data_IF_333858163056
#
_entry.id   IF_333858163056
#
_cell.length_a   1.000
_cell.length_b   1.000
_cell.length_c   1.000
_cell.angle_alpha   90.00
_cell.angle_beta   90.00
_cell.angle_gamma   90.00
#
_symmetry.space_group_name_H-M   'P 1'
#
loop_
_entity.id
_entity.type
_entity.pdbx_description
1 polymer ?
#
# COMPACT_ATOMS: atom_id res chain seq x y z
N UNK A 1 14.79 5.81 -10.04
CA UNK A 1 13.39 5.83 -8.46
C UNK A 1 14.11 5.66 -7.14
N UNK A 2 13.67 6.61 -6.47
CA UNK A 2 14.26 5.99 -4.62
C UNK A 2 12.63 6.60 -4.21
N UNK A 3 12.21 5.08 -3.87
CA UNK A 3 11.20 4.76 -2.83
C UNK A 3 11.82 3.53 -2.04
N UNK A 4 11.64 3.64 -0.48
CA UNK A 4 11.89 2.91 -0.13
C UNK A 4 11.30 2.17 0.95
N UNK A 5 10.29 3.13 1.22
CA UNK A 5 8.70 2.31 1.89
C UNK A 5 7.73 2.89 1.28
N UNK A 6 6.43 2.84 1.87
CA UNK A 6 6.32 1.55 2.76
C UNK A 6 5.64 0.52 1.26
N UNK A 7 4.80 -0.76 1.69
CA UNK A 7 4.49 -1.45 0.91
C UNK A 7 3.27 -1.07 0.05
N UNK A 8 2.51 -0.19 0.54
CA UNK A 8 1.14 0.53 -0.24
C UNK A 8 1.65 1.39 -1.23
N UNK A 9 2.75 2.43 -0.79
CA UNK A 9 3.02 3.46 -1.67
C UNK A 9 4.44 2.51 -2.65
N UNK A 10 4.66 1.76 -2.18
CA UNK A 10 5.30 1.36 -3.40
C UNK A 10 4.80 0.55 -4.69
N UNK A 11 3.66 -0.14 -4.26
CA UNK A 11 2.25 -0.66 -5.57
C UNK A 11 2.05 0.58 -5.94
N UNK A 12 1.82 1.11 -5.68
CA UNK A 12 1.21 2.98 -6.33
C UNK A 12 2.48 3.31 -6.88
N UNK A 13 3.59 3.62 -7.01
CA UNK A 13 4.49 3.79 -7.64
C UNK A 13 5.10 2.98 -8.82
N UNK A 14 4.65 1.56 -8.71
CA UNK A 14 5.00 1.05 -9.94
C UNK A 14 3.98 1.42 -11.14
N UNK A 15 2.60 2.09 -10.76
CA UNK A 15 2.23 2.04 -11.97
C UNK A 15 2.83 3.51 -12.89
N UNK A 16 3.18 4.26 -12.08
CA UNK A 16 4.33 5.49 -12.52
C UNK A 16 5.01 4.87 -12.80
N UNK A 17 5.46 4.25 -12.53
CA UNK A 17 7.44 3.68 -13.37
C UNK A 17 7.06 2.75 -14.76
N UNK A 18 5.61 2.14 -14.45
CA UNK A 18 5.22 1.30 -15.61
C UNK A 18 4.62 2.50 -17.15
N UNK A 19 4.24 3.62 -16.20
CA UNK A 19 3.94 4.81 -17.18
C UNK A 19 5.29 5.74 -17.87
N UNK A 20 6.21 5.38 -17.33
CA UNK A 20 7.55 5.78 -17.61
C UNK A 20 8.36 4.60 -18.97
N UNK A 21 8.14 3.59 -18.59
CA UNK A 21 8.45 2.41 -18.92
C UNK A 21 7.99 2.24 -20.40
N UNK A 22 6.95 2.46 -20.69
CA UNK A 22 6.01 3.14 -21.83
C UNK A 22 6.18 4.46 -22.63
N UNK A 23 6.49 5.81 -21.94
CA UNK A 23 6.50 6.31 -22.48
C UNK A 23 7.99 6.40 -23.29
N UNK A 24 9.04 5.60 -22.42
CA UNK A 24 10.50 5.75 -22.76
C UNK A 24 11.26 4.44 -22.71
N UNK A 25 10.99 3.41 -23.52
CA UNK A 25 10.65 2.27 -24.13
C UNK A 25 12.65 1.84 -23.58
N UNK A 26 13.68 2.97 -24.00
CA UNK A 26 14.92 2.45 -24.06
C UNK A 26 15.82 3.36 -22.89
N UNK A 27 14.73 3.96 -21.75
CA UNK A 27 15.04 4.57 -20.64
C UNK A 27 15.91 3.01 -19.71
N UNK A 28 16.76 3.46 -19.09
CA UNK A 28 17.77 2.37 -17.75
C UNK A 28 16.62 2.33 -16.86
N UNK A 29 15.72 1.84 -15.58
CA UNK A 29 15.09 1.86 -14.76
C UNK A 29 15.87 1.46 -13.69
N UNK A 30 16.96 2.26 -12.72
CA UNK A 30 17.15 1.13 -11.37
C UNK A 30 16.23 2.06 -10.44
N UNK A 31 15.93 1.14 -9.38
CA UNK A 31 15.19 2.10 -8.34
C UNK A 31 15.64 1.31 -7.36
N UNK A 32 16.08 2.34 -6.38
CA UNK A 32 16.97 1.90 -4.75
C UNK A 32 15.64 1.93 -3.70
N UNK A 33 15.22 0.64 -3.26
CA UNK A 33 14.21 0.38 -2.57
C UNK A 33 14.34 -0.71 -0.85
N UNK A 34 13.46 -0.44 0.06
CA UNK A 34 13.81 -1.40 0.69
C UNK A 34 13.66 -2.55 0.72
N UNK A 35 14.27 -3.42 1.55
CA UNK A 35 14.33 -4.79 1.57
C UNK A 35 13.00 -5.46 1.91
N UNK A 36 11.87 -5.00 2.37
CA UNK A 36 10.85 -5.57 2.29
C UNK A 36 9.89 -5.36 0.93
N UNK A 37 10.07 -4.71 0.67
CA UNK A 37 9.60 -3.63 -0.24
C UNK A 37 9.98 -4.74 -1.92
N UNK A 38 11.49 -4.51 -1.67
CA UNK A 38 12.34 -5.19 -2.77
C UNK A 38 11.42 -6.45 -2.80
N UNK A 39 10.93 -7.75 -1.72
CA UNK A 39 10.83 -9.21 -1.90
C UNK A 39 9.52 -8.78 -2.80
N UNK A 40 8.62 -8.25 -2.62
CA UNK A 40 7.58 -7.79 -3.80
C UNK A 40 7.60 -7.72 -5.02
N UNK A 41 8.74 -6.44 -5.10
CA UNK A 41 8.79 -6.51 -6.48
C UNK A 41 10.41 -7.12 -7.53
N UNK A 42 10.66 -8.15 -6.95
CA UNK A 42 11.86 -8.71 -7.52
C UNK A 42 10.88 -9.26 -8.68
N UNK A 43 12.26 -9.06 -10.12
CA UNK A 43 12.30 -9.84 -11.00
C UNK A 43 10.84 -8.72 -11.64
N UNK A 44 10.63 -7.36 -10.74
CA UNK A 44 9.93 -6.48 -11.63
C UNK A 44 10.76 -6.30 -13.42
N UNK A 45 9.91 -6.41 -14.12
CA UNK A 45 10.11 -6.12 -15.82
C UNK A 45 10.85 -5.24 -16.02
N UNK A 46 11.66 -4.74 -16.40
CA UNK A 46 12.45 -3.51 -17.13
C UNK A 46 13.24 -3.01 -16.28
N UNK A 47 13.19 -3.19 -14.75
CA UNK A 47 13.61 -2.25 -13.59
C UNK A 47 14.64 -3.02 -13.15
N UNK A 48 16.03 -2.24 -12.47
CA UNK A 48 16.94 -2.71 -12.01
C UNK A 48 16.76 -2.80 -10.27
N UNK A 49 16.48 -3.21 -9.37
CA UNK A 49 16.65 -3.30 -7.83
C UNK A 49 17.50 -3.11 -7.06
N UNK A 50 18.02 -2.15 -6.57
CA UNK A 50 19.28 -1.65 -5.52
C UNK A 50 18.42 -1.71 -3.79
N UNK A 51 19.06 -2.67 -3.19
CA UNK A 51 18.04 -3.09 -1.91
C UNK A 51 19.15 -2.02 -1.06
N UNK A 52 18.02 -1.36 -0.70
CA UNK A 52 18.16 -0.42 0.72
C UNK A 52 18.13 -0.71 1.99
N UNK A 53 18.93 -1.31 2.63
CA UNK A 53 18.81 -1.94 3.86
C UNK A 53 19.25 -1.61 5.29
N UNK A 54 17.61 -0.84 5.52
CA UNK A 54 17.79 0.25 6.74
C UNK A 54 18.53 -0.64 7.98
N UNK A 55 18.53 -2.12 8.27
CA UNK A 55 18.97 -2.22 9.46
C UNK A 55 20.53 -2.51 9.46
N UNK A 56 21.61 -2.31 8.73
CA UNK A 56 22.56 -1.64 7.90
C UNK A 56 23.33 -0.78 8.84
N UNK A 57 22.15 0.60 9.01
CA UNK A 57 22.34 2.02 9.40
C UNK A 57 23.41 2.51 8.52
N UNK A 58 24.39 3.30 9.09
CA UNK A 58 25.68 3.72 8.29
C UNK A 58 25.80 3.68 6.95
N UNK A 59 26.27 1.99 6.91
CA UNK A 59 26.41 1.11 6.48
C UNK A 59 25.91 1.22 4.78
N UNK A 60 24.57 1.19 4.99
CA UNK A 60 23.98 0.90 3.84
C UNK A 60 24.00 2.19 2.83
N UNK A 61 24.25 3.33 3.61
CA UNK A 61 24.16 4.50 2.75
C UNK A 61 25.79 4.53 2.09
N UNK A 62 27.16 3.60 2.95
CA UNK A 62 28.31 3.56 2.36
C UNK A 62 28.49 2.42 1.26
N UNK A 63 27.38 1.37 1.57
CA UNK A 63 26.90 0.20 -0.03
C UNK A 63 26.64 0.94 -1.05
N UNK A 64 25.12 1.73 -0.75
CA UNK A 64 24.63 2.96 -1.92
C UNK A 64 25.59 3.74 -3.05
N UNK A 65 26.54 4.37 -2.28
CA UNK A 65 27.74 4.96 -3.09
C UNK A 65 28.79 4.10 -3.21
N UNK A 66 28.96 3.25 -2.81
CA UNK A 66 29.83 2.08 -3.49
C UNK A 66 29.18 2.00 -4.54
N UNK A 67 28.17 1.49 -4.58
CA UNK A 67 27.15 0.82 -6.00
C UNK A 67 27.66 1.85 -6.92
N UNK A 68 27.03 2.70 -6.74
CA UNK A 68 26.77 4.39 -7.51
C UNK A 68 28.47 4.84 -8.38
N UNK A 69 29.06 4.42 -7.92
CA UNK A 69 30.75 4.96 -7.72
C UNK A 69 30.65 5.37 -9.37
N UNK A 70 30.93 5.69 -10.05
CA UNK A 70 31.27 6.20 -11.35
C UNK A 70 29.96 6.10 -12.44
N UNK A 71 28.77 5.56 -11.43
CA UNK A 71 27.45 6.08 -12.48
C UNK A 71 27.24 7.71 -11.95
N UNK A 72 26.25 8.22 -13.37
CA UNK A 72 25.88 8.98 -13.23
C UNK A 72 24.37 9.24 -13.94
N UNK A 73 22.97 9.19 -13.59
CA UNK A 73 22.15 9.18 -13.85
C UNK A 73 21.56 10.62 -14.74
N UNK A 74 20.54 10.51 -15.32
CA UNK A 74 20.53 11.68 -16.10
C UNK A 74 19.20 12.34 -15.13
N UNK A 75 18.01 11.45 -14.61
CA UNK A 75 17.20 11.87 -13.72
C UNK A 75 17.00 10.84 -12.37
N UNK A 76 17.24 11.71 -11.17
CA UNK A 76 16.63 10.51 -10.24
C UNK A 76 15.40 11.58 -9.69
N UNK A 77 14.47 10.20 -9.72
CA UNK A 77 12.60 10.59 -8.89
C UNK A 77 12.87 10.25 -7.59
N UNK A 78 12.98 11.79 -6.98
CA UNK A 78 13.07 11.27 -5.22
C UNK A 78 11.26 11.41 -4.79
N UNK A 79 10.84 9.79 -4.46
CA UNK A 79 9.72 9.74 -4.52
C UNK A 79 9.35 9.57 -2.77
N UNK A 80 10.19 10.20 -1.53
CA UNK A 80 10.01 9.84 -0.71
C UNK A 80 10.46 10.57 0.34
N UNK A 81 9.67 11.76 0.70
CA UNK A 81 9.73 12.50 2.11
C UNK A 81 10.30 11.95 3.43
N UNK A 82 11.08 11.59 3.50
CA UNK A 82 11.48 11.14 4.70
C UNK A 82 13.48 11.32 5.51
N UNK A 83 13.74 11.71 6.18
CA UNK A 83 15.51 12.02 6.87
C UNK A 83 16.07 11.07 6.15
N UNK A 84 15.53 9.67 6.32
CA UNK A 84 16.63 8.56 5.49
C UNK A 84 16.68 8.75 4.08
N UNK A 85 15.96 8.53 3.38
CA UNK A 85 15.63 8.83 2.23
C UNK A 85 16.14 10.17 1.69
N UNK A 86 16.08 11.43 2.19
CA UNK A 86 16.91 12.19 1.51
C UNK A 86 18.38 11.99 1.96
N UNK A 87 18.77 11.80 2.62
CA UNK A 87 20.26 10.99 2.95
C UNK A 87 20.98 9.95 1.83
N UNK A 88 19.94 8.99 1.65
CA UNK A 88 20.17 8.36 0.35
C UNK A 88 20.08 8.70 -0.93
N UNK A 89 19.15 9.68 -0.97
CA UNK A 89 19.26 10.85 -2.26
C UNK A 89 20.65 11.59 -2.74
N UNK A 90 21.33 11.99 -1.66
CA UNK A 90 22.75 12.54 -1.47
C UNK A 90 23.52 11.25 -1.99
N UNK A 91 23.47 10.08 -1.96
CA UNK A 91 24.61 8.92 -1.98
C UNK A 91 24.10 8.60 -3.72
N UNK A 92 22.90 8.89 -4.23
CA UNK A 92 23.16 8.54 -6.10
C UNK A 92 22.93 9.85 -6.59
N UNK A 93 24.16 9.97 -7.52
CA UNK A 93 24.72 10.49 -8.54
C UNK A 93 23.53 11.04 -9.54
N UNK A 94 22.81 12.19 -9.88
CA UNK A 94 22.29 12.34 -10.70
C UNK A 94 22.38 14.12 -11.59
N UNK A 95 22.24 14.32 -12.97
CA UNK A 95 22.14 15.72 -13.21
C UNK A 95 20.81 16.05 -12.23
N UNK A 96 19.91 15.42 -12.89
CA UNK A 96 18.44 16.32 -12.35
C UNK A 96 17.68 15.21 -10.96
N UNK A 97 17.61 16.02 -9.87
CA UNK A 97 16.81 15.56 -8.93
C UNK A 97 15.19 15.73 -9.00
N UNK A 98 14.43 15.29 -8.94
CA UNK A 98 13.41 15.74 -9.02
C UNK A 98 12.38 15.18 -7.62
N UNK A 99 11.92 16.09 -7.13
CA UNK A 99 11.18 16.02 -6.07
C UNK A 99 9.97 16.31 -5.89
N UNK A 100 9.47 16.18 -4.02
CA UNK A 100 7.63 16.51 -3.99
C UNK A 100 8.04 17.93 -4.39
N UNK A 101 6.90 19.20 -4.25
CA UNK A 101 6.49 20.11 -4.24
C UNK A 101 6.74 20.99 -2.48
N UNK A 102 6.44 21.78 -2.52
CA UNK A 102 7.00 22.92 -0.89
C UNK A 102 5.97 22.12 -0.49
N UNK A 103 4.91 21.76 -0.83
CA UNK A 103 3.53 21.80 0.13
C UNK A 103 3.44 20.32 1.04
N UNK A 104 4.55 19.88 0.26
CA UNK A 104 4.48 18.02 0.84
C UNK A 104 6.12 17.81 0.84
N UNK A 105 7.04 18.71 0.83
CA UNK A 105 8.48 18.68 1.63
C UNK A 105 8.34 18.99 2.84
N UNK A 106 9.08 17.80 3.36
CA UNK A 106 9.34 17.93 4.86
C UNK A 106 10.77 17.40 4.51
N UNK A 107 11.66 17.52 6.13
CA UNK A 107 12.69 16.84 6.79
C UNK A 107 14.12 17.46 5.82
N UNK A 108 14.24 18.97 5.16
CA UNK A 108 14.84 18.83 4.37
C UNK A 108 14.79 18.53 2.76
N UNK A 109 13.92 17.99 2.33
CA UNK A 109 13.80 17.29 1.24
C UNK A 109 14.18 18.72 -0.14
N UNK A 110 13.64 19.30 0.32
CA UNK A 110 14.15 20.28 -0.82
C UNK A 110 15.40 20.97 -1.24
N UNK A 111 16.57 20.45 0.00
CA UNK A 111 17.88 20.56 -0.05
C UNK A 111 18.76 19.82 -1.15
N UNK A 112 17.98 18.41 -1.41
CA UNK A 112 18.64 17.28 -1.76
C UNK A 112 17.97 17.26 -3.65
N UNK A 113 16.96 18.03 -3.61
CA UNK A 113 16.45 17.88 -4.85
C UNK A 113 16.80 19.22 -5.64
N UNK A 114 16.50 19.85 -7.20
CA UNK A 114 16.68 20.49 -7.50
C UNK A 114 15.67 21.01 -8.81
N UNK A 115 14.84 19.92 -8.46
CA UNK A 115 13.66 20.30 -9.31
C UNK A 115 12.38 19.56 -8.64
N UNK A 116 11.19 20.24 -8.81
CA UNK A 116 10.15 19.78 -7.76
C UNK A 116 8.89 19.29 -8.57
N UNK A 117 7.65 18.62 -8.61
CA UNK A 117 7.05 18.30 -9.02
C UNK A 117 5.62 19.26 -9.06
N UNK A 118 4.80 19.19 -10.18
CA UNK A 118 3.74 19.81 -9.64
C UNK A 118 3.01 19.93 -8.78
N UNK A 119 2.39 21.01 -7.93
CA UNK A 119 1.44 21.02 -7.07
C UNK A 119 0.22 20.17 -7.45
N UNK A 120 -0.09 19.06 -6.70
CA UNK A 120 -0.97 18.25 -6.45
C UNK A 120 -2.78 18.83 -6.39
N UNK A 121 -3.65 18.61 -7.11
CA UNK A 121 -5.14 19.09 -6.72
C UNK A 121 -6.01 17.58 -6.21
N UNK A 122 -6.04 16.40 -6.58
CA UNK A 122 -5.65 15.55 -6.23
C UNK A 122 -5.10 14.64 -4.61
N UNK A 123 -5.99 14.72 -4.02
CA UNK A 123 -5.25 14.18 -2.57
C UNK A 123 -4.45 12.94 -2.42
N UNK A 124 -5.04 11.76 -3.11
CA UNK A 124 -4.48 10.40 -3.38
C UNK A 124 -2.85 10.64 -3.53
N UNK A 125 -2.17 9.61 -3.31
CA UNK A 125 -0.42 9.32 -3.19
C UNK A 125 -0.37 8.84 -4.42
N UNK A 126 -0.84 8.14 -5.49
CA UNK A 126 -1.03 7.73 -6.16
C UNK A 126 -0.43 8.86 -7.47
N UNK A 127 -1.41 9.46 -6.95
CA UNK A 127 -1.47 11.31 -8.57
C UNK A 127 0.07 11.59 -8.13
N UNK A 128 0.43 11.72 -6.89
CA UNK A 128 1.87 12.48 -6.69
C UNK A 128 2.82 11.57 -7.35
N UNK A 129 2.56 10.17 -8.01
CA UNK A 129 3.77 9.63 -8.53
C UNK A 129 3.53 9.60 -10.12
N UNK A 130 2.17 10.11 -10.07
CA UNK A 130 2.00 10.18 -11.78
C UNK A 130 2.69 11.81 -12.06
N UNK A 131 2.62 12.52 -11.01
CA UNK A 131 3.05 13.71 -11.40
C UNK A 131 4.81 13.66 -12.07
N UNK A 132 5.32 12.88 -10.59
CA UNK A 132 6.76 12.51 -10.74
C UNK A 132 6.66 12.03 -12.44
N UNK A 133 6.08 10.93 -13.18
CA UNK A 133 5.76 10.52 -14.57
C UNK A 133 5.78 11.70 -15.48
N UNK A 134 4.67 12.50 -14.97
CA UNK A 134 4.73 13.81 -16.21
C UNK A 134 6.10 14.71 -16.01
N UNK A 135 6.78 14.85 -15.24
CA UNK A 135 8.03 15.71 -15.21
C UNK A 135 8.54 15.11 -15.78
N UNK A 136 8.98 13.79 -16.27
CA UNK A 136 9.54 13.53 -17.52
C UNK A 136 9.26 13.42 -18.59
N UNK A 137 7.83 13.51 -19.22
CA UNK A 137 7.32 13.86 -20.29
C UNK A 137 6.28 12.15 -20.41
N UNK A 138 6.51 11.81 -19.41
CA UNK A 138 5.21 10.21 -19.60
C UNK A 138 4.18 10.75 -19.31
N UNK A 139 2.65 10.26 -19.71
CA UNK A 139 1.42 10.46 -19.68
C UNK A 139 0.64 9.46 -19.11
N UNK A 140 0.63 9.83 -17.75
CA UNK A 140 0.09 8.82 -16.88
C UNK A 140 -1.32 8.43 -17.52
N UNK A 141 -2.32 7.23 -17.99
CA UNK A 141 -3.22 7.68 -18.12
C UNK A 141 -4.07 6.59 -16.86
N UNK A 142 -5.25 5.92 -17.04
CA UNK A 142 -5.54 5.41 -16.11
C UNK A 142 -5.18 4.38 -15.58
N UNK A 143 -4.75 4.21 -13.93
CA UNK A 143 -3.42 3.66 -13.56
C UNK A 143 -3.61 2.28 -13.73
N UNK A 144 -2.56 1.53 -14.09
CA UNK A 144 -2.48 -0.06 -14.62
C UNK A 144 -1.32 -0.78 -13.72
N UNK A 145 -1.17 -1.76 -13.35
CA UNK A 145 -0.28 -2.56 -12.84
C UNK A 145 -0.15 -4.21 -13.57
N UNK A 146 1.29 -4.54 -14.08
CA UNK A 146 2.05 -5.61 -14.02
C UNK A 146 2.75 -5.81 -12.78
N UNK A 147 2.17 -6.11 -11.94
CA UNK A 147 3.05 -7.00 -10.70
C UNK A 147 3.73 -8.13 -11.25
N UNK A 148 5.21 -8.50 -10.41
CA UNK A 148 5.57 -9.46 -10.79
C UNK A 148 5.18 -10.80 -9.87
N UNK A 149 5.00 -11.76 -10.00
CA UNK A 149 4.89 -13.14 -9.40
C UNK A 149 5.38 -14.18 -10.42
N UNK A 150 5.65 -15.06 -9.94
CA UNK A 150 5.62 -16.49 -11.10
C UNK A 150 4.87 -16.79 -10.77
N UNK A 151 4.80 -18.69 -11.54
CA UNK A 151 4.33 -19.96 -11.43
C UNK A 151 3.88 -20.15 -10.24
N UNK A 152 5.11 -20.83 -9.77
CA UNK A 152 5.60 -21.19 -8.12
C UNK A 152 4.25 -20.39 -7.31
N UNK A 153 5.24 -19.14 -7.03
CA UNK A 153 4.17 -17.99 -6.35
C UNK A 153 2.32 -18.57 -6.49
N UNK A 154 1.88 -18.43 -7.82
CA UNK A 154 0.73 -18.31 -8.15
C UNK A 154 0.19 -20.46 -7.61
N UNK A 155 1.10 -20.86 -7.78
CA UNK A 155 0.60 -22.53 -7.58
C UNK A 155 0.52 -22.62 -6.16
N UNK A 156 1.56 -22.31 -5.29
CA UNK A 156 1.44 -21.80 -3.91
C UNK A 156 -0.21 -20.84 -3.61
N UNK A 157 -0.09 -20.02 -3.83
CA UNK A 157 -1.27 -19.55 -3.72
C UNK A 157 -2.64 -20.70 -3.83
N UNK A 158 -2.79 -21.16 -5.00
CA UNK A 158 -3.80 -22.21 -5.58
C UNK A 158 -4.22 -23.36 -4.33
N UNK A 159 -2.82 -24.00 -3.75
CA UNK A 159 -2.58 -24.82 -2.97
C UNK A 159 -3.23 -24.25 -1.61
N UNK A 160 -3.08 -23.44 -0.95
CA UNK A 160 -3.50 -22.88 0.38
C UNK A 160 -4.70 -22.46 0.22
N UNK A 161 -5.31 -22.29 -1.07
CA UNK A 161 -6.77 -21.96 -1.23
C UNK A 161 -7.22 -23.20 -1.91
N UNK A 162 -6.71 -24.13 -1.69
CA UNK A 162 -7.43 -25.67 -2.24
C UNK A 162 -8.93 -26.16 -1.52
N UNK A 163 -9.73 -26.16 -2.78
CA UNK A 163 -11.70 -26.69 -2.61
C UNK A 163 -12.21 -25.01 -2.49
N UNK A 164 -11.47 -23.65 -2.47
CA UNK A 164 -12.08 -22.61 -2.32
C UNK A 164 -12.59 -22.00 -3.29
N UNK A 165 -13.68 -21.53 -3.89
CA UNK A 165 -14.46 -20.93 -4.66
C UNK A 165 -14.49 -19.15 -4.36
N UNK A 166 -15.34 -19.13 -3.48
CA UNK A 166 -15.82 -17.86 -3.07
C UNK A 166 -15.11 -17.26 -1.61
N UNK A 167 -13.60 -16.68 -2.46
CA UNK A 167 -12.75 -16.75 -1.21
C UNK A 167 -12.86 -15.02 -0.76
N UNK A 168 -12.83 -14.87 0.40
CA UNK A 168 -12.84 -13.53 0.64
C UNK A 168 -11.68 -13.21 2.38
N UNK A 169 -10.87 -12.06 1.65
CA UNK A 169 -9.70 -12.12 2.22
C UNK A 169 -9.93 -11.31 3.16
N UNK A 170 -9.56 -11.23 5.05
CA UNK A 170 -9.24 -10.29 5.46
C UNK A 170 -8.00 -10.58 6.35
N UNK A 171 -7.56 -9.26 5.95
CA UNK A 171 -6.07 -8.68 6.34
C UNK A 171 -6.39 -7.81 7.66
N UNK A 172 -6.05 -8.04 8.76
CA UNK A 172 -7.00 -7.49 9.69
C UNK A 172 -5.52 -6.32 10.43
N UNK A 173 -4.79 -6.84 10.48
CA UNK A 173 -3.73 -5.91 10.84
C UNK A 173 -2.69 -4.97 10.34
N UNK A 174 -2.83 -3.69 10.97
CA UNK A 174 -2.03 -2.64 10.58
C UNK A 174 -0.74 -2.66 11.45
N UNK A 175 0.38 -1.66 11.03
CA UNK A 175 1.46 -1.81 12.13
C UNK A 175 1.83 -1.29 13.24
N UNK A 176 0.56 -0.72 13.39
CA UNK A 176 0.32 -0.05 14.82
C UNK A 176 -1.05 0.01 15.15
N UNK A 177 -1.33 -1.05 16.28
CA UNK A 177 -2.58 -1.35 16.94
C UNK A 177 -3.68 -0.72 17.03
N UNK A 178 -3.63 1.00 17.32
CA UNK A 178 -4.68 1.55 17.42
C UNK A 178 -5.59 1.67 15.89
N UNK A 179 -4.81 1.46 14.68
CA UNK A 179 -5.06 1.16 13.76
C UNK A 179 -6.44 -0.13 13.48
N UNK A 180 -5.56 -1.15 13.91
CA UNK A 180 -6.85 -2.57 13.92
C UNK A 180 -8.43 -2.15 13.79
N UNK A 181 -9.15 -2.94 13.22
CA UNK A 181 -10.38 -2.72 14.49
C UNK A 181 -10.69 -4.03 15.25
N UNK A 182 -11.67 -4.33 15.75
CA UNK A 182 -11.77 -4.94 17.22
C UNK A 182 -12.14 -6.44 16.20
N UNK A 183 -11.45 -6.72 17.20
CA UNK A 183 -11.52 -8.80 17.01
C UNK A 183 -13.17 -9.15 16.56
N UNK A 184 -13.62 -8.98 17.61
CA UNK A 184 -15.16 -9.49 17.71
C UNK A 184 -16.16 -8.68 16.27
N UNK A 185 -15.38 -7.39 16.01
CA UNK A 185 -16.29 -7.14 14.61
C UNK A 185 -15.84 -7.96 13.42
N UNK A 186 -14.74 -7.91 13.79
CA UNK A 186 -14.29 -8.84 12.44
C UNK A 186 -14.76 -10.31 12.35
N UNK A 187 -14.85 -10.70 13.06
CA UNK A 187 -15.47 -12.11 13.49
C UNK A 187 -16.85 -12.00 13.28
N UNK A 188 -17.65 -10.84 13.50
CA UNK A 188 -19.27 -11.07 12.88
C UNK A 188 -19.47 -11.01 11.65
N UNK A 189 -18.06 -9.87 10.44
CA UNK A 189 -18.44 -9.61 9.76
C UNK A 189 -17.94 -11.09 8.90
N UNK A 190 -17.20 -12.05 8.99
CA UNK A 190 -16.70 -13.58 8.78
C UNK A 190 -17.88 -13.96 8.48
N UNK A 191 -18.38 -14.38 9.83
CA UNK A 191 -20.40 -15.05 10.09
C UNK A 191 -20.93 -14.36 8.90
N UNK A 192 -21.04 -13.59 8.89
CA UNK A 192 -22.23 -12.45 7.86
C UNK A 192 -21.24 -13.21 6.54
N UNK A 193 -20.13 -12.64 5.93
CA UNK A 193 -19.95 -13.41 5.04
C UNK A 193 -19.81 -14.58 4.36
N UNK A 194 -19.84 -15.57 5.37
CA UNK A 194 -20.15 -17.13 5.56
C UNK A 194 -21.66 -17.37 5.38
N UNK A 195 -22.40 -16.72 5.84
CA UNK A 195 -23.97 -17.07 5.52
C UNK A 195 -24.36 -16.46 3.96
N UNK A 196 -23.50 -15.97 3.28
CA UNK A 196 -23.08 -15.48 1.92
C UNK A 196 -22.62 -16.14 1.02
N UNK A 197 -22.09 -17.38 1.46
CA UNK A 197 -21.64 -18.40 1.05
C UNK A 197 -20.09 -17.97 0.59
N UNK A 198 -19.66 -16.73 1.43
CA UNK A 198 -17.87 -16.99 1.17
C UNK A 198 -17.09 -17.95 2.11
N UNK A 199 -16.20 -18.04 1.00
CA UNK A 199 -14.88 -18.87 2.32
C UNK A 199 -13.91 -17.68 2.61
N UNK A 200 -13.76 -17.76 3.98
CA UNK A 200 -13.28 -16.67 4.60
C UNK A 200 -11.85 -16.96 5.23
N UNK A 201 -10.79 -16.12 4.85
CA UNK A 201 -9.60 -16.45 4.43
C UNK A 201 -8.77 -15.21 5.28
N UNK A 202 -8.18 -15.40 6.70
CA UNK A 202 -7.05 -14.74 6.95
C UNK A 202 -5.70 -14.62 6.86
N UNK A 203 -5.56 -13.51 6.27
CA UNK A 203 -4.29 -12.78 5.58
C UNK A 203 -2.77 -12.39 7.05
N UNK A 204 -1.55 -12.31 7.29
CA UNK A 204 -0.92 -11.48 7.70
C UNK A 204 0.29 -11.76 7.88
N UNK A 205 1.30 -11.09 8.23
CA UNK A 205 2.81 -11.56 8.37
C UNK A 205 2.77 -12.21 10.08
N UNK A 206 4.10 -12.71 10.44
CA UNK A 206 4.57 -13.80 11.40
C UNK A 206 4.89 -13.10 12.45
N UNK A 207 4.25 -11.54 12.18
CA UNK A 207 4.46 -10.69 13.59
C UNK A 207 3.44 -11.36 15.00
N UNK A 208 3.62 -11.10 16.26
CA UNK A 208 3.37 -11.18 17.31
C UNK A 208 1.88 -10.36 17.54
N UNK A 209 1.36 -9.21 16.78
CA UNK A 209 0.75 -8.47 16.48
C UNK A 209 -0.51 -9.32 15.63
N UNK A 210 0.08 -9.40 14.77
CA UNK A 210 -0.55 -10.11 13.61
C UNK A 210 -1.20 -11.55 13.92
N UNK A 211 -0.61 -12.30 14.64
CA UNK A 211 -0.86 -13.80 15.22
C UNK A 211 -1.69 -13.84 16.19
N UNK A 212 -1.65 -12.64 17.35
CA UNK A 212 -2.26 -12.14 18.07
C UNK A 212 -3.74 -11.90 17.85
N UNK A 213 -4.04 -11.46 16.92
CA UNK A 213 -4.93 -10.36 16.49
C UNK A 213 -5.79 -11.13 15.86
N UNK A 214 -5.20 -12.31 14.74
CA UNK A 214 -6.08 -13.47 13.83
C UNK A 214 -6.30 -14.07 15.19
N UNK A 215 -5.75 -14.72 15.76
CA UNK A 215 -6.04 -16.00 16.79
C UNK A 215 -7.37 -15.33 17.68
N UNK A 216 -7.55 -14.12 17.85
CA UNK A 216 -8.49 -13.78 18.61
C UNK A 216 -9.74 -13.58 17.96
N UNK A 217 -9.26 -13.21 16.44
CA UNK A 217 -10.56 -13.25 15.22
C UNK A 217 -11.21 -14.01 15.39
N UNK A 218 -10.53 -15.61 15.37
CA UNK A 218 -10.87 -17.02 15.19
C UNK A 218 -11.55 -17.78 15.89
N UNK A 219 -11.32 -17.26 17.63
CA UNK A 219 -11.56 -17.71 18.79
C UNK A 219 -12.81 -17.23 18.42
N UNK A 220 -13.12 -16.05 18.52
CA UNK A 220 -14.80 -15.79 18.37
C UNK A 220 -15.82 -15.83 17.57
N UNK A 221 -15.08 -16.13 16.59
CA UNK A 221 -16.03 -16.34 15.49
C UNK A 221 -16.73 -17.40 15.13
N UNK A 222 -17.77 -18.27 14.99
CA UNK A 222 -18.35 -19.51 14.85
C UNK A 222 -18.80 -19.74 13.42
N UNK A 223 -17.84 -19.18 12.75
CA UNK A 223 -17.81 -19.74 11.03
C UNK A 223 -16.02 -20.47 11.52
N UNK A 224 -16.10 -20.87 10.02
CA UNK A 224 -14.80 -21.36 9.60
C UNK A 224 -14.01 -20.48 8.86
N UNK A 225 -12.90 -20.42 9.48
CA UNK A 225 -11.89 -19.01 8.78
C UNK A 225 -10.82 -20.43 8.42
N UNK A 226 -9.95 -20.13 7.66
CA UNK A 226 -8.57 -20.44 7.02
C UNK A 226 -7.96 -19.51 7.25
N UNK A 227 -6.56 -19.95 7.87
CA UNK A 227 -5.81 -18.92 9.03
C UNK A 227 -4.18 -19.00 7.98
N UNK A 228 -3.72 -18.22 7.24
CA UNK A 228 -3.07 -18.13 6.14
C UNK A 228 -1.83 -17.00 6.87
N UNK A 229 -1.84 -16.61 7.91
CA UNK A 229 -1.33 -15.58 8.57
C UNK A 229 0.84 -16.49 8.93
N UNK A 230 1.44 -15.71 8.99
CA UNK A 230 2.77 -16.37 8.47
C UNK A 230 3.32 -17.51 7.95
N UNK A 231 2.02 -17.95 6.39
CA UNK A 231 1.96 -19.01 5.56
C UNK A 231 2.65 -18.12 4.39
N UNK A 232 2.41 -16.93 4.23
CA UNK A 232 3.09 -16.46 2.79
C UNK A 232 3.86 -15.39 2.79
N UNK A 233 4.94 -15.80 1.66
CA UNK A 233 5.45 -14.66 1.11
C UNK A 233 4.61 -13.99 0.47
N UNK A 234 5.74 -12.43 0.41
CA UNK A 234 4.52 -11.25 -0.36
C UNK A 234 4.10 -11.35 -1.54
N UNK A 235 5.20 -12.25 -2.31
CA UNK A 235 4.32 -12.64 -3.91
C UNK A 235 3.14 -13.83 -3.63
N UNK A 236 2.76 -14.50 -3.00
CA UNK A 236 2.44 -15.80 -2.74
C UNK A 236 1.27 -14.53 -2.17
N UNK A 237 1.08 -13.96 -1.07
CA UNK A 237 0.14 -12.98 -0.81
C UNK A 237 -0.96 -11.96 -1.64
N UNK A 238 0.25 -11.62 -3.17
CA UNK A 238 -0.41 -11.51 -3.90
C UNK A 238 -1.27 -12.16 -4.77
N UNK A 239 -0.50 -13.11 -4.95
CA UNK A 239 -1.68 -14.23 -5.94
C UNK A 239 -2.85 -14.61 -5.23
N UNK A 240 -2.63 -14.74 -3.91
CA UNK A 240 -4.15 -14.97 -2.92
C UNK A 240 -5.13 -13.95 -2.61
N UNK A 241 -4.22 -12.90 -3.18
CA UNK A 241 -5.46 -11.60 -3.11
C UNK A 241 -5.86 -11.43 -4.36
N UNK A 242 -5.06 -12.08 -5.22
CA UNK A 242 -5.82 -11.66 -6.86
C UNK A 242 -6.61 -13.05 -7.25
N UNK A 243 -6.75 -14.28 -6.41
CA UNK A 243 -7.80 -15.18 -6.25
C UNK A 243 -9.37 -15.09 -5.81
N UNK A 244 -8.87 -13.41 -4.31
CA UNK A 244 -10.38 -13.60 -3.75
C UNK A 244 -11.21 -13.07 -4.55
N UNK A 245 -12.28 -13.05 -4.34
CA UNK A 245 -13.71 -11.77 -4.67
C UNK A 245 -13.37 -11.05 -4.14
N UNK A 246 -12.99 -10.52 -2.45
CA UNK A 246 -13.54 -9.20 -1.89
C UNK A 246 -11.96 -9.70 -0.67
N UNK A 247 -11.67 -8.14 -0.60
CA UNK A 247 -11.02 -7.85 0.55
C UNK A 247 -11.22 -7.23 1.59
N UNK A 248 -10.94 -7.44 3.32
CA UNK A 248 -11.25 -6.44 3.91
C UNK A 248 -9.98 -6.21 4.85
N UNK A 249 -9.85 -4.50 4.82
CA UNK A 249 -8.16 -4.38 5.59
C UNK A 249 -8.59 -3.01 6.08
N UNK A 250 -7.90 -2.43 6.66
CA UNK A 250 -7.58 -0.85 7.35
C UNK A 250 -6.40 -0.50 6.59
N UNK A 251 -5.71 0.59 6.71
CA UNK A 251 -4.67 1.28 6.03
C UNK A 251 -3.30 0.43 6.21
N UNK A 252 -3.57 -0.15 4.96
CA UNK A 252 -2.29 -1.34 5.09
C UNK A 252 -1.89 -1.55 3.30
N UNK A 253 -0.58 -2.18 3.56
CA UNK A 253 -0.12 -3.13 2.35
C UNK A 253 -0.72 -3.64 1.78
N UNK A 254 -1.61 -4.94 2.33
CA UNK A 254 -2.31 -6.01 1.69
C UNK A 254 -3.48 -5.28 0.90
N UNK A 255 -4.57 -4.14 1.37
CA UNK A 255 -5.02 -3.37 0.50
C UNK A 255 -4.87 -2.95 -0.68
N UNK A 256 -3.60 -2.17 -0.80
CA UNK A 256 -2.75 -1.56 -1.98
C UNK A 256 -2.45 -2.82 -3.24
N UNK A 257 -1.95 -3.86 -2.53
CA UNK A 257 -1.60 -5.23 -3.19
C UNK A 257 -3.02 -5.65 -4.13
N UNK A 258 -4.11 -5.91 -3.41
CA UNK A 258 -5.30 -6.16 -3.72
C UNK A 258 -5.60 -5.32 -4.91
N UNK A 259 -5.67 -3.74 -4.87
CA UNK A 259 -6.05 -2.91 -5.86
C UNK A 259 -5.20 -3.14 -7.24
N UNK A 260 -3.88 -3.51 -7.16
CA UNK A 260 -2.97 -3.86 -8.41
C UNK A 260 -3.33 -4.93 -8.90
N UNK A 261 -3.98 -5.71 -8.98
CA UNK A 261 -4.33 -7.27 -9.06
C UNK A 261 -5.77 -6.98 -9.43
N UNK A 262 -6.75 -5.91 -9.14
CA UNK A 262 -7.97 -5.76 -9.29
C UNK A 262 -8.91 -6.10 -8.51
N UNK A 263 -8.76 -6.48 -7.69
CA UNK A 263 -9.58 -7.27 -6.31
C UNK A 263 -10.62 -6.36 -5.55
N UNK A 264 -11.55 -6.15 -5.61
CA UNK A 264 -12.27 -5.43 -4.75
C UNK A 264 -11.79 -5.31 -3.39
N UNK A 265 -11.68 -3.93 -2.71
CA UNK A 265 -11.18 -3.82 -1.37
C UNK A 265 -12.31 -3.06 -0.16
N UNK A 266 -12.76 -3.79 0.54
CA UNK A 266 -13.66 -2.80 1.79
C UNK A 266 -12.42 -1.67 2.31
N UNK A 267 -12.01 -0.63 2.76
CA UNK A 267 -11.09 -0.10 3.44
C UNK A 267 -11.48 0.42 4.62
N UNK A 268 -10.92 0.08 5.71
CA UNK A 268 -11.41 0.58 6.93
C UNK A 268 -10.33 1.63 7.65
N UNK A 269 -10.88 3.29 7.76
CA UNK A 269 -10.50 4.44 8.14
C UNK A 269 -10.50 5.15 9.27
N UNK A 270 -9.76 5.44 10.14
CA UNK A 270 -10.29 6.08 11.58
C UNK A 270 -9.20 7.02 11.41
N UNK A 271 -7.84 6.90 10.90
CA UNK A 271 -6.74 7.79 11.45
C UNK A 271 -6.08 8.51 10.51
N UNK A 272 -6.54 8.05 8.94
CA UNK A 272 -5.78 8.55 8.23
C UNK A 272 -7.04 9.10 7.08
N UNK A 273 -6.46 9.89 6.18
CA UNK A 273 -7.69 10.51 5.40
C UNK A 273 -7.73 9.46 4.02
N UNK A 274 -8.82 8.63 4.20
CA UNK A 274 -8.94 7.52 3.04
C UNK A 274 -8.42 8.14 1.40
N UNK A 275 -8.87 9.94 0.94
CA UNK A 275 -8.95 10.54 -0.06
C UNK A 275 -7.27 10.33 -0.50
N UNK A 276 -6.59 10.24 0.82
CA UNK A 276 -4.91 10.58 0.06
C UNK A 276 -4.34 8.77 0.41
N UNK A 277 -4.72 7.97 1.12
CA UNK A 277 -4.50 6.32 1.49
C UNK A 277 -5.51 5.00 1.00
N UNK A 278 -6.68 5.59 0.51
CA UNK A 278 -7.33 4.76 0.38
C UNK A 278 -7.00 3.95 -0.83
N UNK A 279 -7.92 2.81 -0.92
CA UNK A 279 -8.03 1.53 -2.20
C UNK A 279 -8.16 2.51 -3.26
N UNK A 280 -7.19 3.10 -4.35
CA UNK A 280 -7.62 3.96 -5.51
C UNK A 280 -8.62 3.88 -6.10
N UNK A 281 -8.70 2.16 -6.91
CA UNK A 281 -10.26 1.56 -7.66
C UNK A 281 -11.37 1.59 -7.05
N UNK A 282 -11.15 1.82 -5.67
CA UNK A 282 -12.37 1.30 -4.82
C UNK A 282 -12.72 2.23 -3.72
N UNK A 283 -12.95 3.51 -3.48
CA UNK A 283 -11.98 4.64 -2.95
C UNK A 283 -13.79 4.45 -2.75
N UNK A 284 -15.15 4.07 -3.30
CA UNK A 284 -16.44 3.71 -2.90
C UNK A 284 -16.77 2.85 -1.84
N UNK A 285 -15.78 2.02 -1.74
CA UNK A 285 -16.07 0.99 -0.76
C UNK A 285 -15.55 1.18 0.57
N UNK A 286 -14.71 2.55 0.60
CA UNK A 286 -14.28 3.28 2.21
C UNK A 286 -15.31 3.32 3.32
N UNK A 287 -15.32 2.40 4.36
CA UNK A 287 -15.96 2.84 5.82
C UNK A 287 -15.01 3.74 6.44
N UNK A 288 -15.60 4.71 6.82
CA UNK A 288 -14.58 5.92 7.87
C UNK A 288 -15.37 6.43 8.31
N UNK A 289 -14.63 6.88 9.91
CA UNK A 289 -14.71 7.88 10.47
C UNK A 289 -13.87 8.88 10.90
N UNK A 290 -13.02 9.05 9.97
CA UNK A 290 -11.77 10.15 9.82
C UNK A 290 -12.43 11.52 9.61
N UNK A 291 -13.19 11.75 8.87
CA UNK A 291 -13.49 13.52 8.55
C UNK A 291 -14.35 13.67 9.49
N UNK A 292 -15.05 12.89 10.61
CA UNK A 292 -15.52 13.91 11.65
C UNK A 292 -15.06 13.72 12.57
N UNK A 293 -14.06 12.72 12.81
CA UNK A 293 -13.24 13.05 14.11
C UNK A 293 -12.29 13.93 13.75
N UNK A 294 -12.01 14.49 12.82
CA UNK A 294 -10.77 15.38 12.25
C UNK A 294 -11.44 16.53 12.42
N UNK A 295 -12.68 17.06 12.00
CA UNK A 295 -13.82 18.14 12.20
C UNK A 295 -13.43 18.50 13.47
N UNK A 296 -14.23 17.58 14.46
CA UNK A 296 -13.71 17.43 15.99
C UNK A 296 -12.65 18.14 16.89
N UNK A 297 -11.45 17.53 15.97
CA UNK A 297 -10.33 17.78 16.69
C UNK A 297 -9.86 19.12 16.14
N UNK A 298 -9.76 19.51 14.82
CA UNK A 298 -9.48 20.37 13.87
C UNK A 298 -10.07 21.75 14.19
N UNK A 299 -11.29 21.77 13.94
CA UNK A 299 -12.09 22.52 13.64
C UNK A 299 -12.54 22.71 11.98
N UNK A 300 -11.30 22.22 11.33
CA UNK A 300 -11.48 22.67 9.76
C UNK A 300 -11.56 21.29 9.33
N UNK A 301 -12.16 21.10 7.83
CA UNK A 301 -11.81 20.02 6.99
C UNK A 301 -10.77 19.94 6.32
N UNK A 302 -10.40 18.06 5.81
CA UNK A 302 -9.37 17.91 5.70
C UNK A 302 -8.78 18.94 4.29
N UNK A 303 -9.84 19.45 3.42
CA UNK A 303 -9.00 20.25 2.76
C UNK A 303 -8.13 21.57 3.02
N UNK A 304 -8.65 22.23 4.47
CA UNK A 304 -8.04 22.85 4.72
C UNK A 304 -6.85 22.64 6.12
N UNK A 305 -6.74 21.84 5.53
CA UNK A 305 -5.28 21.18 6.79
C UNK A 305 -4.11 20.54 5.83
N UNK A 306 -2.88 20.48 6.57
CA UNK A 306 -1.66 20.18 5.70
C UNK A 306 -1.93 18.78 5.01
N UNK A 307 -1.58 18.07 3.95
CA UNK A 307 -1.89 16.92 2.92
C UNK A 307 -1.46 15.67 3.99
N UNK A 308 -0.82 15.43 4.99
CA UNK A 308 -0.65 14.27 5.69
C UNK A 308 -1.05 14.55 6.96
N UNK A 309 -2.17 15.17 7.51
CA UNK A 309 -2.67 15.17 8.53
C UNK A 309 -3.40 14.10 9.17
N UNK A 310 -3.36 13.55 10.52
CA UNK A 310 -3.93 12.62 10.90
C UNK A 310 -4.96 12.38 12.14
N UNK A 311 -6.12 11.91 12.29
CA UNK A 311 -6.47 12.18 13.80
C UNK A 311 -5.70 11.26 15.06
N UNK A 312 -5.77 11.12 15.93
CA UNK A 312 -5.34 10.82 17.10
C UNK A 312 -6.16 10.27 18.02
N UNK A 313 -6.31 8.86 18.89
CA UNK A 313 -7.07 8.54 19.81
C UNK A 313 -6.96 7.47 19.67
N UNK A 314 -6.96 6.66 20.79
CA UNK A 314 -6.99 4.89 20.93
C UNK A 314 -8.24 4.67 20.44
N UNK A 315 -9.60 4.94 20.59
CA UNK A 315 -10.69 4.05 20.36
C UNK A 315 -11.33 4.45 19.15
N UNK A 316 -10.78 5.25 18.00
CA UNK A 316 -10.95 5.63 16.41
C UNK A 316 -11.75 4.45 15.71
N UNK A 317 -11.07 3.52 15.99
CA UNK A 317 -12.18 2.58 15.37
C UNK A 317 -12.58 1.71 15.79
N UNK A 318 -12.91 1.63 16.79
CA UNK A 318 -14.41 1.34 17.90
C UNK A 318 -15.63 2.11 17.22
N UNK A 319 -15.37 3.30 16.41
CA UNK A 319 -16.50 3.95 16.34
C UNK A 319 -16.82 3.44 14.80
N UNK A 320 -16.50 2.63 13.93
CA UNK A 320 -16.76 2.11 12.62
C UNK A 320 -17.68 0.80 13.65
N UNK A 321 -18.60 0.89 13.17
CA UNK A 321 -19.75 0.27 13.40
C UNK A 321 -19.59 -1.32 12.55
N UNK A 322 -20.31 -2.71 13.06
CA UNK A 322 -19.95 -3.95 12.24
C UNK A 322 -21.55 -3.40 11.05
N UNK A 323 -22.57 -2.82 11.18
CA UNK A 323 -23.44 -2.80 10.85
C UNK A 323 -22.98 -2.01 9.65
N UNK A 324 -22.53 -0.78 9.59
CA UNK A 324 -21.66 0.29 8.44
C UNK A 324 -21.03 -0.62 7.35
N UNK A 325 -19.81 -1.60 7.89
CA UNK A 325 -18.73 -3.04 7.31
C UNK A 325 -19.84 -3.90 6.55
N UNK A 326 -20.81 -4.06 7.30
CA UNK A 326 -22.32 -5.20 7.01
C UNK A 326 -22.61 -4.57 5.32
N UNK A 327 -23.24 -3.56 5.67
CA UNK A 327 -23.84 -2.53 4.60
C UNK A 327 -22.81 -2.65 3.25
N UNK A 328 -21.50 -2.02 3.76
CA UNK A 328 -20.58 -1.80 2.89
C UNK A 328 -20.53 -3.70 2.17
N UNK A 329 -20.11 -4.71 2.72
CA UNK A 329 -19.98 -6.15 2.43
C UNK A 329 -21.16 -6.29 1.38
N UNK A 330 -22.46 -5.93 1.48
CA UNK A 330 -23.76 -5.91 0.90
C UNK A 330 -23.79 -5.46 0.03
N UNK A 331 -23.11 -4.22 -0.44
CA UNK A 331 -23.19 -3.30 -1.66
C UNK A 331 -22.39 -3.73 -2.37
N UNK A 332 -21.05 -4.01 -1.81
CA UNK A 332 -19.74 -4.12 -3.15
C UNK A 332 -20.02 -6.30 -3.43
N UNK A 333 -20.46 -7.20 -3.02
CA UNK A 333 -20.89 -8.35 -3.30
C UNK A 333 -22.45 -7.76 -4.40
N UNK A 334 -22.90 -7.12 -4.29
CA UNK A 334 -23.74 -6.41 -5.57
C UNK A 334 -23.40 -5.33 -6.75
N UNK A 335 -22.20 -5.01 -5.96
CA UNK A 335 -22.45 -3.74 -7.20
C UNK A 335 -21.37 -4.68 -8.26
N UNK A 336 -20.34 -5.52 -7.49
CA UNK A 336 -19.24 -6.14 -8.73
C UNK A 336 -19.58 -7.81 -8.87
N UNK A 337 -21.30 -7.67 -8.54
CA UNK A 337 -21.69 -9.04 -9.02
C UNK A 337 -20.97 -10.78 -8.38
N UNK A 338 -20.26 -10.23 -7.23
CA UNK A 338 -19.74 -11.59 -6.68
C UNK A 338 -20.13 -12.78 -5.73
#
# INVERSE_FOLDING_TARGET
VLRLSAIGDVCHAVSAVQAIQRAHPQAKITWVIGKVEAMLLADLPGVELVVFDKKRGKAAFKDLRTHFKGTKFDVLLHMQVAFRSNVAALCIPAKVKIGFDSARSKELHSLVVNQHITGQIEPHVLEGFHHFAQAIGAQPQSPTWSMPYTAEDEDQAKTLLHGLERVFVISPAASKKERNWLPERYAALAEHATAQGFQVVITGGPTELEVSLSQAIIEQAKCQILNLVGQTGLKTLLCVLKQAKLVLAPDTGPAHMAVTVGTPVIGLYAHSNPKRTGPYLYQQYVVEVYHQNLLKQKGKPASELPWGTRVKGADLMAQISVDDVTAMFDKVVQQEKL
#
